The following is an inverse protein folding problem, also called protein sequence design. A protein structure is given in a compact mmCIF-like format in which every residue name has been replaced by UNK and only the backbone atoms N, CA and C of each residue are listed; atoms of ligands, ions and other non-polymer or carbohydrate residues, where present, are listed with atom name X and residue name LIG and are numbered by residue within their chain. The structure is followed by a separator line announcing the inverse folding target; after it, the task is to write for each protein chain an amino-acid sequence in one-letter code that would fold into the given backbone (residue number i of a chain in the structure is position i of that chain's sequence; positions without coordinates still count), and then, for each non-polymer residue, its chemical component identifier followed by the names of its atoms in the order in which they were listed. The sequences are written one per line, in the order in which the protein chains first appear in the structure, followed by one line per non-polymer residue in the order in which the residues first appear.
data_IF_654007281201
#
_entry.id   IF_654007281201
#
_cell.length_a   1.000
_cell.length_b   1.000
_cell.length_c   1.000
_cell.angle_alpha   90.00
_cell.angle_beta   90.00
_cell.angle_gamma   90.00
#
_symmetry.space_group_name_H-M   'P 1'
#
loop_
_entity.id
_entity.type
_entity.pdbx_description
1 polymer ?
#
# COMPACT_ATOMS: atom_id res chain seq x y z
N UNK A 1 -3.59 -13.92 2.45
CA UNK A 1 -4.30 -13.23 3.20
C UNK A 1 -4.91 -13.23 4.32
N UNK A 2 -4.66 -12.55 5.53
CA UNK A 2 -5.78 -13.03 7.16
C UNK A 2 -6.98 -11.74 6.70
N UNK A 3 -7.88 -12.58 6.83
CA UNK A 3 -9.11 -11.59 6.49
C UNK A 3 -9.30 -10.64 8.43
N UNK A 4 -8.78 -9.34 7.57
CA UNK A 4 -8.84 -8.76 9.33
C UNK A 4 -10.15 -7.50 9.11
N UNK A 5 -10.58 -7.17 10.24
CA UNK A 5 -11.94 -6.38 10.35
C UNK A 5 -11.36 -4.56 10.37
N UNK A 6 -9.92 -4.37 10.86
CA UNK A 6 -9.28 -3.14 11.38
C UNK A 6 -10.11 -2.60 10.00
N UNK A 7 -10.32 -2.51 8.76
CA UNK A 7 -10.53 -1.31 8.35
C UNK A 7 -11.81 -1.40 7.99
N UNK A 8 -13.02 -2.36 7.83
CA UNK A 8 -14.12 -2.92 7.80
C UNK A 8 -15.25 -1.22 7.51
N UNK A 9 -15.43 -0.93 6.99
CA UNK A 9 -16.29 0.45 6.75
C UNK A 9 -15.34 1.96 7.23
N UNK A 10 -14.33 1.77 7.36
CA UNK A 10 -13.73 2.86 7.38
C UNK A 10 -13.31 3.62 6.50
N UNK A 11 -13.17 5.15 6.63
CA UNK A 11 -13.26 6.02 5.73
C UNK A 11 -11.09 6.22 5.07
N UNK A 12 -10.67 5.80 4.67
CA UNK A 12 -9.46 5.73 3.99
C UNK A 12 -9.35 6.27 2.73
N UNK A 13 -7.95 7.51 2.75
CA UNK A 13 -7.29 8.06 2.07
C UNK A 13 -6.03 7.45 1.81
N UNK A 14 -6.04 7.10 0.55
CA UNK A 14 -4.85 6.62 -0.02
C UNK A 14 -4.30 7.82 -0.70
N UNK A 15 -2.78 8.01 -0.25
CA UNK A 15 -2.32 8.78 -0.85
C UNK A 15 -0.86 8.92 -1.80
N UNK A 16 -0.91 9.05 -3.01
CA UNK A 16 -0.63 8.76 -4.15
C UNK A 16 -0.76 7.89 -5.21
N UNK A 17 -1.08 7.88 -6.68
CA UNK A 17 -1.99 7.13 -7.21
C UNK A 17 -0.66 5.56 -7.54
N UNK A 18 0.29 5.64 -7.84
CA UNK A 18 1.77 5.41 -8.36
C UNK A 18 1.41 3.32 -7.84
N UNK A 19 2.21 2.15 -8.53
CA UNK A 19 1.72 1.00 -8.20
C UNK A 19 1.66 0.96 -6.59
N UNK A 20 2.31 1.47 -5.88
CA UNK A 20 2.03 1.40 -4.39
C UNK A 20 0.49 1.49 -4.02
N UNK A 21 0.25 2.59 -4.36
CA UNK A 21 -1.30 3.21 -3.74
C UNK A 21 -2.12 2.59 -4.31
N UNK A 22 -1.86 2.29 -5.76
CA UNK A 22 -3.09 1.36 -6.42
C UNK A 22 -3.42 0.11 -5.80
N UNK A 23 -2.30 -0.45 -5.31
CA UNK A 23 -2.27 -1.95 -4.87
C UNK A 23 -3.57 -1.69 -3.54
N UNK A 24 -2.76 -1.01 -2.67
CA UNK A 24 -2.76 -0.44 -1.46
C UNK A 24 -4.86 -0.07 -1.27
N UNK A 25 -5.33 0.51 -2.19
CA UNK A 25 -6.10 1.04 -2.18
C UNK A 25 -7.59 -0.28 -2.52
N UNK A 26 -6.74 -1.07 -3.39
CA UNK A 26 -7.38 -2.33 -3.89
C UNK A 26 -7.73 -3.20 -2.66
N UNK A 27 -6.93 -3.36 -1.89
CA UNK A 27 -6.40 -4.04 -0.96
C UNK A 27 -7.43 -3.87 0.14
N UNK A 28 -7.60 -2.63 0.50
CA UNK A 28 -8.47 -1.78 1.64
C UNK A 28 -10.07 -1.95 1.38
N UNK A 29 -10.02 -1.67 0.13
CA UNK A 29 -11.84 -1.96 -0.91
C UNK A 29 -11.56 -2.84 -0.87
N UNK A 30 -11.02 -4.53 -0.76
CA UNK A 30 -11.04 -5.60 -0.56
C UNK A 30 -11.64 -6.08 1.64
N UNK A 31 -11.03 -5.49 1.83
CA UNK A 31 -10.95 -5.44 3.09
C UNK A 31 -12.37 -4.71 4.26
N UNK A 32 -12.95 -3.90 2.98
CA UNK A 32 -14.33 -3.52 3.00
C UNK A 32 -14.15 -1.85 3.82
N UNK A 33 -13.14 -0.69 3.39
CA UNK A 33 -12.74 -0.05 3.45
C UNK A 33 -14.08 1.20 2.28
N UNK A 34 -14.23 2.27 2.90
CA UNK A 34 -14.54 3.18 1.97
C UNK A 34 -13.28 4.32 1.60
N UNK A 35 -12.98 3.50 0.29
CA UNK A 35 -11.48 4.16 -0.06
C UNK A 35 -11.73 5.28 -1.10
N UNK A 36 -10.93 6.44 -0.70
CA UNK A 36 -10.86 8.08 -1.50
C UNK A 36 -9.19 8.19 -1.96
N UNK A 37 -8.78 7.88 -3.32
CA UNK A 37 -7.41 7.43 -3.81
C UNK A 37 -7.03 9.31 -4.59
N UNK A 38 -6.07 9.71 -4.10
CA UNK A 38 -5.82 10.90 -4.25
C UNK A 38 -4.68 11.30 -4.83
N UNK A 39 -4.30 11.79 -5.81
CA UNK A 39 -2.73 12.08 -5.94
C UNK A 39 -3.02 13.44 -7.02
N UNK A 40 -1.53 13.86 -6.56
CA UNK A 40 -0.94 15.47 -7.37
C UNK A 40 -1.34 15.91 -8.75
N UNK A 41 -0.88 14.38 -9.30
CA UNK A 41 -0.76 14.61 -11.26
C UNK A 41 -2.51 14.70 -11.44
N UNK A 42 -2.57 15.57 -12.89
CA UNK A 42 -3.86 15.20 -13.79
C UNK A 42 -4.69 14.02 -14.02
N UNK A 43 -5.53 13.68 -14.05
CA UNK A 43 -5.90 12.27 -14.36
C UNK A 43 -5.71 12.16 -15.70
N UNK A 44 -5.44 12.51 -16.52
CA UNK A 44 -4.47 12.37 -17.81
C UNK A 44 -3.27 11.82 -17.89
N UNK A 45 -2.31 11.70 -16.87
CA UNK A 45 -1.17 10.97 -16.42
C UNK A 45 -1.60 9.97 -15.65
N UNK A 46 -2.46 9.52 -14.98
CA UNK A 46 -2.80 8.36 -14.52
C UNK A 46 -3.24 7.54 -14.84
N UNK A 47 -3.40 6.63 -15.95
CA UNK A 47 -4.55 5.36 -16.67
C UNK A 47 -4.53 4.15 -15.59
N UNK A 48 -3.34 4.20 -14.34
CA UNK A 48 -3.56 2.97 -13.66
C UNK A 48 -4.93 3.57 -13.03
N UNK A 49 -5.49 4.17 -12.79
CA UNK A 49 -6.77 4.66 -12.08
C UNK A 49 -7.95 4.18 -12.42
N UNK A 50 -8.23 4.37 -14.46
CA UNK A 50 -9.46 3.37 -15.00
C UNK A 50 -9.95 2.39 -14.43
N UNK A 51 -9.02 1.11 -13.97
CA UNK A 51 -9.09 0.22 -13.01
C UNK A 51 -9.50 0.47 -11.36
N UNK A 52 -9.25 1.66 -11.11
CA UNK A 52 -9.60 2.08 -9.60
C UNK A 52 -11.14 2.76 -9.93
N UNK A 53 -11.36 3.02 -10.30
CA UNK A 53 -13.19 3.79 -10.75
C UNK A 53 -13.69 3.06 -10.79
N UNK A 54 -13.65 2.02 -11.83
CA UNK A 54 -14.19 0.28 -12.10
C UNK A 54 -14.50 0.04 -11.26
N UNK A 55 -13.62 0.05 -9.50
CA UNK A 55 -13.72 -0.89 -8.77
C UNK A 55 -14.84 -0.02 -7.70
N UNK A 56 -15.27 1.03 -7.77
CA UNK A 56 -16.66 2.38 -7.27
C UNK A 56 -15.21 3.18 -6.17
N UNK A 57 -14.13 2.69 -6.53
CA UNK A 57 -13.03 4.31 -5.45
C UNK A 57 -13.25 5.29 -6.17
N UNK A 58 -13.35 6.06 -5.15
CA UNK A 58 -13.56 7.46 -5.26
C UNK A 58 -11.71 8.24 -5.75
N UNK A 59 -11.79 8.84 -6.77
CA UNK A 59 -10.53 9.32 -7.51
C UNK A 59 -10.54 11.02 -7.71
N UNK A 60 -9.59 11.26 -6.58
CA UNK A 60 -9.00 12.89 -6.51
C UNK A 60 -7.63 13.39 -7.28
N UNK A 61 -7.58 13.83 -8.30
CA UNK A 61 -6.66 13.93 -8.96
C UNK A 61 -6.53 15.43 -9.27
N UNK A 62 -5.18 16.36 -9.97
CA UNK A 62 -5.02 17.50 -10.20
C UNK A 62 -4.43 17.95 -8.85
N UNK A 63 -3.66 17.86 -7.67
CA UNK A 63 -4.01 18.46 -7.12
C UNK A 63 -4.35 18.00 -5.21
N UNK A 64 -4.31 18.59 -4.35
CA UNK A 64 -4.42 18.46 -2.99
C UNK A 64 -5.91 19.57 -1.82
N UNK A 65 -7.17 19.20 -2.99
CA UNK A 65 -8.18 20.36 -2.55
C UNK A 65 -8.40 20.45 -1.31
N UNK A 66 -8.94 21.59 -0.69
CA UNK A 66 -9.15 22.29 0.74
C UNK A 66 -10.49 20.96 1.36
N UNK A 67 -11.36 20.30 0.16
CA UNK A 67 -12.55 19.86 0.90
C UNK A 67 -11.87 18.62 0.76
N UNK A 68 -10.81 18.26 0.52
CA UNK A 68 -10.65 16.65 1.04
C UNK A 68 -9.58 16.95 1.89
N UNK A 69 -8.73 18.04 1.97
CA UNK A 69 -8.12 17.92 3.58
C UNK A 69 -8.87 18.36 4.47
N UNK A 70 -9.91 18.96 4.63
CA UNK A 70 -11.15 19.14 5.14
C UNK A 70 -11.96 17.87 5.83
N UNK A 71 -12.39 16.82 5.08
CA UNK A 71 -12.50 15.72 5.09
C UNK A 71 -12.10 14.59 6.89
N UNK A 72 -12.83 14.38 7.20
CA UNK A 72 -12.63 13.08 8.32
C UNK A 72 -12.49 11.83 7.71
N UNK A 73 -11.41 11.54 7.88
CA UNK A 73 -10.69 10.01 7.48
C UNK A 73 -10.02 9.14 8.61
N UNK A 74 -10.16 7.98 9.11
CA UNK A 74 -10.02 6.93 9.74
C UNK A 74 -8.76 6.76 10.17
N UNK A 75 -7.85 6.64 8.31
CA UNK A 75 -6.20 6.26 8.75
C UNK A 75 -6.13 6.57 6.79
N UNK A 76 -5.00 6.87 7.16
CA UNK A 76 -4.17 7.80 5.47
C UNK A 76 -3.09 6.73 5.32
N UNK A 77 -2.94 5.69 4.06
CA UNK A 77 -2.03 5.26 3.59
C UNK A 77 -1.35 5.80 2.77
N UNK A 78 0.04 6.36 2.76
CA UNK A 78 0.69 7.11 2.48
C UNK A 78 2.22 6.36 1.73
N UNK A 79 1.83 6.70 0.04
CA UNK A 79 3.01 6.42 -0.45
C UNK A 79 4.85 7.15 -0.11
N UNK A 80 5.69 6.06 0.07
CA UNK A 80 6.98 6.64 1.12
C UNK A 80 7.49 7.70 0.09
N UNK A 81 7.17 8.05 -0.98
CA UNK A 81 7.92 8.64 -1.64
C UNK A 81 7.14 10.34 -1.43
N UNK A 82 5.66 10.36 -0.92
CA UNK A 82 5.28 12.01 -0.52
C UNK A 82 6.05 12.46 0.58
N UNK A 83 6.41 13.82 0.58
CA UNK A 83 7.12 14.55 1.86
C UNK A 83 5.97 14.84 2.79
N UNK A 84 6.61 14.70 4.13
CA UNK A 84 5.81 14.64 5.24
C UNK A 84 5.32 16.56 5.08
N UNK A 85 5.76 17.45 4.65
CA UNK A 85 5.52 18.62 4.16
C UNK A 85 4.21 18.64 3.41
N UNK A 86 3.95 17.76 2.98
CA UNK A 86 2.50 17.65 1.79
C UNK A 86 1.30 18.03 2.76
N UNK A 87 0.33 18.79 2.34
CA UNK A 87 -0.84 19.62 3.25
C UNK A 87 -1.76 18.84 3.65
N UNK A 88 -2.23 17.54 3.13
CA UNK A 88 -2.56 16.52 3.64
C UNK A 88 -2.21 15.39 4.54
N UNK A 89 -1.07 15.77 4.54
CA UNK A 89 -0.46 15.08 5.59
C UNK A 89 0.06 16.08 6.60
N UNK A 90 0.33 17.23 6.83
CA UNK A 90 0.13 17.81 7.89
C UNK A 90 -1.04 18.26 8.54
N UNK A 91 -2.34 18.54 8.07
CA UNK A 91 -3.71 18.16 8.17
C UNK A 91 -3.78 16.89 8.93
N UNK A 92 -3.45 15.98 8.28
CA UNK A 92 -3.55 14.56 9.37
C UNK A 92 -3.34 14.68 10.45
N UNK A 93 -1.66 15.38 10.90
CA UNK A 93 -1.15 15.06 11.88
C UNK A 93 -1.67 16.02 12.93
N UNK A 94 -2.21 17.43 12.47
CA UNK A 94 -2.85 18.23 13.02
C UNK A 94 -4.34 17.74 13.85
N UNK A 95 -4.73 16.88 12.87
CA UNK A 95 -6.02 15.59 13.33
C UNK A 95 -5.77 14.71 14.03
N UNK A 96 -4.02 14.03 14.38
CA UNK A 96 -4.46 13.41 15.23
C UNK A 96 -4.37 12.03 14.07
N UNK A 97 -4.77 11.92 12.66
CA UNK A 97 -5.26 10.90 12.18
C UNK A 97 -4.03 10.62 11.77
N UNK A 98 -4.87 9.03 11.90
CA UNK A 98 -3.06 7.85 11.87
C UNK A 98 -2.64 7.37 10.75
N UNK A 99 -1.64 7.42 9.89
CA UNK A 99 -0.47 7.62 8.88
C UNK A 99 0.43 6.18 8.87
N UNK A 100 -0.15 5.60 8.01
CA UNK A 100 0.12 4.29 8.00
C UNK A 100 1.35 4.51 6.01
N UNK A 101 2.47 3.39 5.75
CA UNK A 101 2.42 3.10 4.85
C UNK A 101 2.12 2.14 4.06
N UNK A 102 2.15 1.76 2.93
CA UNK A 102 1.92 0.27 1.94
C UNK A 102 2.47 -0.72 2.99
N UNK A 103 3.61 -0.37 2.98
CA UNK A 103 4.55 -1.59 3.97
C UNK A 103 3.74 -1.89 5.25
N UNK A 104 3.58 -1.26 5.99
CA UNK A 104 2.47 -1.21 7.32
C UNK A 104 1.83 -2.08 7.39
N UNK A 105 0.78 -1.45 6.20
CA UNK A 105 -0.67 -2.19 5.90
C UNK A 105 -0.47 -3.56 4.97
N UNK A 106 0.69 -4.06 4.59
CA UNK A 106 1.32 -5.29 3.82
C UNK A 106 1.43 -6.27 5.41
N UNK A 107 2.20 -5.61 6.49
CA UNK A 107 2.64 -6.00 7.72
C UNK A 107 1.36 -7.05 8.50
N UNK A 108 0.03 -5.67 8.23
CA UNK A 108 -1.36 -6.53 8.75
C UNK A 108 -1.85 -7.63 8.44
N UNK A 109 -1.81 -7.61 7.02
CA UNK A 109 -2.64 -8.31 5.98
C UNK A 109 -1.79 -9.96 5.98
N UNK A 110 -0.82 -9.91 6.12
CA UNK A 110 0.24 -11.14 5.83
C UNK A 110 0.25 -11.90 7.06
N UNK A 111 0.33 -13.36 6.60
CA UNK A 111 0.50 -14.65 7.75
C UNK A 111 2.27 -14.68 7.30
N UNK A 112 2.76 -14.18 6.05
CA UNK A 112 4.21 -14.74 6.11
C UNK A 112 5.41 -14.46 6.83
N UNK A 113 6.50 -14.79 7.08
CA UNK A 113 7.32 -14.46 7.60
C UNK A 113 7.96 -13.09 6.92
N UNK A 114 8.28 -11.57 7.77
CA UNK A 114 8.87 -10.59 6.80
C UNK A 114 10.33 -10.48 7.06
N UNK A 115 11.26 -10.28 6.27
CA UNK A 115 12.42 -10.02 6.40
C UNK A 115 12.57 -8.27 5.84
N UNK A 116 12.77 -7.46 6.56
CA UNK A 116 13.11 -6.04 6.33
C UNK A 116 14.55 -5.75 5.73
N UNK A 117 14.90 -5.18 4.57
CA UNK A 117 15.71 -4.57 4.16
C UNK A 117 16.11 -2.88 4.14
N UNK A 118 16.47 -2.29 4.88
CA UNK A 118 17.08 -1.15 5.06
C UNK A 118 18.53 -0.34 4.36
N UNK A 119 18.60 1.04 4.58
CA UNK A 119 20.10 1.54 4.07
C UNK A 119 20.17 2.25 2.69
N UNK A 120 21.39 3.01 2.75
CA UNK A 120 21.41 4.42 1.42
C UNK A 120 21.30 3.39 0.31
N UNK A 121 22.45 2.50 0.38
CA UNK A 121 22.60 1.87 -1.24
C UNK A 121 22.32 0.51 -0.61
N UNK A 122 22.52 -0.48 -1.53
CA UNK A 122 22.74 -2.28 -1.44
C UNK A 122 21.17 -2.81 -1.67
N UNK A 123 20.84 -1.58 -0.77
CA UNK A 123 19.18 -2.63 -0.79
C UNK A 123 18.38 -3.53 -1.70
N UNK A 124 18.77 -3.03 -2.99
CA UNK A 124 18.03 -4.15 -4.25
C UNK A 124 18.58 -5.19 -4.76
N UNK A 125 19.52 -5.00 -4.40
CA UNK A 125 20.61 -6.00 -4.57
C UNK A 125 21.02 -7.16 -3.51
N UNK A 126 20.71 -6.56 -2.01
CA UNK A 126 20.27 -7.47 -0.92
C UNK A 126 19.15 -8.37 -1.13
N UNK A 127 18.12 -7.61 -1.27
CA UNK A 127 16.68 -8.19 -1.17
C UNK A 127 16.77 -9.29 -2.29
N UNK A 128 17.30 -8.97 -3.38
CA UNK A 128 17.75 -10.18 -4.68
C UNK A 128 18.33 -10.94 -4.26
N UNK A 129 19.68 -10.97 -3.63
CA UNK A 129 20.33 -12.02 -2.98
C UNK A 129 20.07 -12.91 -1.99
N UNK A 130 18.89 -11.94 -1.17
CA UNK A 130 17.87 -13.43 0.04
C UNK A 130 17.07 -13.69 -0.56
N UNK A 131 16.38 -13.32 -1.40
CA UNK A 131 15.26 -13.63 -1.88
C UNK A 131 15.96 -15.23 -2.90
N UNK A 132 16.78 -14.87 -3.90
CA UNK A 132 17.46 -16.14 -4.23
C UNK A 132 17.87 -16.98 -3.55
N UNK A 133 18.39 -16.88 -2.38
CA UNK A 133 18.96 -17.79 -1.67
C UNK A 133 18.12 -18.52 -0.67
N UNK A 134 17.09 -18.31 -0.48
CA UNK A 134 15.93 -18.98 0.18
C UNK A 134 14.95 -19.44 -0.42
N UNK A 135 14.77 -19.37 -2.02
CA UNK A 135 13.97 -20.08 -2.95
C UNK A 135 15.33 -21.53 -3.38
N UNK A 136 15.94 -20.96 -3.22
CA UNK A 136 17.59 -21.97 -3.50
C UNK A 136 17.13 -23.58 -3.73
N UNK A 137 16.80 -24.60 -4.25
CA UNK A 137 16.46 -25.90 -3.44
C UNK A 137 15.40 -26.11 -2.87
N UNK A 138 14.36 -24.94 -2.62
CA UNK A 138 13.08 -25.04 -1.09
C UNK A 138 11.96 -26.39 -2.38
N UNK A 139 11.90 -27.12 -1.53
CA UNK A 139 10.78 -27.79 -1.60
C UNK A 139 9.35 -27.32 -1.27
N UNK A 140 9.39 -26.45 0.12
CA UNK A 140 7.74 -25.70 0.48
C UNK A 140 7.79 -24.38 0.29
N UNK A 141 7.22 -23.67 0.47
CA UNK A 141 6.88 -22.67 0.54
C UNK A 141 7.61 -21.64 -0.86
N UNK A 142 7.54 -20.15 -0.89
CA UNK A 142 8.02 -19.56 -1.35
C UNK A 142 9.15 -18.31 -0.54
N UNK A 143 10.12 -17.66 -0.97
CA UNK A 143 10.02 -16.10 -0.45
C UNK A 143 9.93 -15.63 -1.69
N UNK A 144 9.25 -13.91 -1.39
CA UNK A 144 9.38 -13.23 -2.42
C UNK A 144 9.93 -11.56 -2.35
N UNK A 145 10.41 -11.09 -3.09
CA UNK A 145 10.71 -9.78 -2.97
C UNK A 145 9.31 -9.12 -3.30
N UNK A 146 9.60 -8.17 -2.02
CA UNK A 146 8.40 -6.91 -2.10
C UNK A 146 9.01 -5.51 -1.65
N UNK A 147 8.37 -4.52 -1.79
CA UNK A 147 8.54 -3.03 -1.17
C UNK A 147 9.02 -2.52 -2.39
N UNK A 148 10.26 -1.36 -1.77
CA UNK A 148 10.23 -0.32 -2.60
C UNK A 148 11.59 -0.97 -3.61
N UNK A 149 11.06 -1.79 -4.47
CA UNK A 149 12.26 -2.48 -5.78
C UNK A 149 11.33 -2.66 -6.92
N UNK A 150 10.00 -1.66 -7.34
CA UNK A 150 8.69 -2.04 -8.02
C UNK A 150 8.23 -3.22 -7.71
N UNK A 151 7.88 -3.58 -6.90
CA UNK A 151 6.78 -5.02 -6.58
C UNK A 151 6.42 -4.47 -5.20
N UNK A 152 4.82 -4.35 -5.31
CA UNK A 152 4.20 -3.73 -3.85
C UNK A 152 4.35 -4.93 -3.15
N UNK A 153 4.26 -4.16 -1.75
CA UNK A 153 4.28 -5.34 -0.40
C UNK A 153 2.91 -5.50 -0.18
N UNK A 154 1.68 -4.80 -0.37
CA UNK A 154 0.65 -5.60 -0.25
C UNK A 154 0.24 -6.51 -1.13
N UNK A 155 0.43 -6.22 -2.61
CA UNK A 155 -0.13 -7.14 -3.66
C UNK A 155 0.57 -8.61 -3.84
N UNK A 156 2.12 -8.60 -2.57
CA UNK A 156 3.22 -9.92 -2.38
C UNK A 156 1.92 -10.47 -1.24
N UNK A 157 1.84 -9.77 -0.07
CA UNK A 157 1.05 -10.11 1.05
C UNK A 157 -0.30 -10.38 1.19
N UNK A 158 -0.70 -10.64 -0.14
CA UNK A 158 -2.34 -10.97 -0.93
C UNK A 158 -2.07 -12.66 -1.25
N UNK A 159 -1.16 -13.18 -2.25
CA UNK A 159 -0.84 -14.40 -2.10
C UNK A 159 -1.03 -15.09 -0.98
N UNK A 160 -1.68 -16.02 -0.67
CA UNK A 160 -2.15 -17.09 0.14
C UNK A 160 -0.43 -17.81 -0.15
N UNK A 161 -0.20 -18.04 1.37
CA UNK A 161 0.81 -19.55 1.76
C UNK A 161 -0.36 -20.66 1.28
N UNK A 162 0.15 -21.31 -0.05
CA UNK A 162 -1.14 -22.51 -0.17
C UNK A 162 -0.26 -23.21 1.12
N UNK A 163 -0.78 -23.62 1.96
CA UNK A 163 -0.71 -25.13 3.22
C UNK A 163 -0.48 -26.04 1.81
N UNK A 164 0.64 -26.59 1.60
CA UNK A 164 0.65 -27.59 1.09
C UNK A 164 0.74 -28.43 2.41
N UNK A 165 -0.88 -28.87 3.13
CA UNK A 165 -1.08 -30.12 3.26
C UNK A 165 -0.13 -31.19 2.91
N UNK A 166 0.83 -31.83 4.02
CA UNK A 166 1.09 -32.95 3.53
C UNK A 166 -0.18 -34.48 3.94
#
# INVERSE_FOLDING_TARGET
MKMIEDYKQKHVLVLGAGKSGTNAAKVLRELGAIVTLNDSKPRTELPELDEIEELGIETVTGGHPADLIARAFDVIVKNPGINYENPVVVAAESKSTPIITEVELAAKITDAEIIGVTGSNGKTTTVTMITDILNQNREKGRAYAAGNIGISATAVAQKRLRTTQL
#
